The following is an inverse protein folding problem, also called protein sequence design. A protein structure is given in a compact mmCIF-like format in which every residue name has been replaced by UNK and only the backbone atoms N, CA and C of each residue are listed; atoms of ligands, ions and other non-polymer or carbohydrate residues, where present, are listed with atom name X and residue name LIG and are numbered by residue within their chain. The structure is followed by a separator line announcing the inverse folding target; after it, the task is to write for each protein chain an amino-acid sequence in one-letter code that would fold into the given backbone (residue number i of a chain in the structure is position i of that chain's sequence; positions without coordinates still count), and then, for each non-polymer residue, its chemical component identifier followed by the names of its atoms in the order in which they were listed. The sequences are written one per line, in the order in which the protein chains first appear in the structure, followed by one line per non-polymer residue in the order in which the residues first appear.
data_IF_400178244624
#
_entry.id   IF_400178244624
#
_cell.length_a   1.000
_cell.length_b   1.000
_cell.length_c   1.000
_cell.angle_alpha   90.00
_cell.angle_beta   90.00
_cell.angle_gamma   90.00
#
_symmetry.space_group_name_H-M   'P 1'
#
loop_
_entity.id
_entity.type
_entity.pdbx_description
1 polymer ?
#
# COMPACT_ATOMS: atom_id res chain seq x y z
N UNK A 1 7.69 24.55 -44.91
CA UNK A 1 7.39 25.25 -43.63
C UNK A 1 5.95 25.38 -43.24
N UNK A 2 5.97 24.71 -42.37
CA UNK A 2 4.63 24.46 -41.28
C UNK A 2 4.91 25.03 -39.90
N UNK A 3 3.99 25.94 -39.49
CA UNK A 3 4.60 26.00 -38.12
C UNK A 3 2.96 25.60 -37.33
N UNK A 4 2.92 24.94 -36.41
CA UNK A 4 1.83 24.55 -35.20
C UNK A 4 2.48 24.46 -33.93
N UNK A 5 2.66 25.16 -32.78
CA UNK A 5 2.59 25.30 -31.58
C UNK A 5 2.35 23.47 -30.91
N UNK A 6 3.55 24.23 -30.26
CA UNK A 6 4.16 23.81 -28.75
C UNK A 6 2.60 23.67 -27.88
N UNK A 7 2.24 21.80 -27.59
CA UNK A 7 1.56 21.95 -26.63
C UNK A 7 2.62 21.64 -25.36
N UNK A 8 2.84 22.51 -24.82
CA UNK A 8 3.04 22.34 -23.08
C UNK A 8 1.86 22.54 -22.11
N UNK A 9 1.95 20.92 -21.92
CA UNK A 9 1.38 20.26 -20.93
C UNK A 9 1.95 20.45 -19.71
N UNK A 10 1.81 21.83 -18.80
CA UNK A 10 2.28 22.08 -17.19
C UNK A 10 0.71 21.69 -16.78
N UNK A 11 0.81 20.66 -15.86
CA UNK A 11 0.02 20.13 -15.49
C UNK A 11 0.86 20.64 -13.95
N UNK A 12 0.83 21.64 -13.41
CA UNK A 12 0.79 22.03 -11.59
C UNK A 12 0.00 21.49 -10.92
N UNK A 13 0.02 20.89 -10.14
CA UNK A 13 -0.40 20.19 -9.03
C UNK A 13 0.52 20.20 -7.93
N UNK A 14 1.19 20.92 -7.38
CA UNK A 14 0.60 21.57 -5.84
C UNK A 14 0.88 20.60 -4.92
N UNK A 15 1.83 21.49 -4.13
CA UNK A 15 2.81 20.43 -3.24
C UNK A 15 2.14 20.33 -2.52
N UNK A 16 1.77 18.78 -1.42
CA UNK A 16 1.75 18.41 -0.37
C UNK A 16 2.25 17.79 0.66
N UNK A 17 3.13 18.69 1.16
CA UNK A 17 4.44 18.45 2.58
C UNK A 17 3.50 18.14 3.84
N UNK A 18 2.64 17.20 3.47
CA UNK A 18 1.88 16.91 4.70
C UNK A 18 3.25 15.87 5.76
N UNK A 19 3.66 17.05 6.56
CA UNK A 19 4.35 16.26 7.52
C UNK A 19 3.30 15.61 8.67
N UNK A 20 3.62 14.20 8.59
CA UNK A 20 2.26 13.14 9.60
C UNK A 20 3.36 12.46 10.75
N UNK A 21 3.18 13.20 11.58
CA UNK A 21 3.03 12.77 13.03
C UNK A 21 2.09 12.27 13.93
N UNK A 22 1.67 10.70 13.21
CA UNK A 22 0.30 10.00 13.47
C UNK A 22 -0.37 9.92 12.51
N UNK A 23 -0.64 8.62 12.36
CA UNK A 23 -1.77 7.78 11.75
C UNK A 23 -2.88 8.77 11.53
N UNK A 24 -3.28 9.12 10.25
CA UNK A 24 -4.31 9.99 10.18
C UNK A 24 -4.75 9.95 8.77
N UNK A 25 -4.48 9.47 7.67
CA UNK A 25 -4.21 9.53 6.12
C UNK A 25 -4.99 8.73 5.13
N UNK A 26 -5.78 7.85 6.02
CA UNK A 26 -6.85 6.61 5.50
C UNK A 26 -8.19 8.13 4.57
N UNK A 27 -8.53 9.55 5.31
CA UNK A 27 -9.25 9.95 5.32
C UNK A 27 -9.83 10.95 4.19
N UNK A 28 -8.37 11.39 3.33
CA UNK A 28 -8.94 12.04 2.18
C UNK A 28 -8.27 11.30 0.86
N UNK A 29 -7.65 10.15 0.83
CA UNK A 29 -8.02 9.18 -0.64
C UNK A 29 -9.30 9.15 -1.14
N UNK A 30 -10.09 9.38 -0.33
CA UNK A 30 -11.74 9.02 -0.74
C UNK A 30 -12.49 10.32 -1.53
N UNK A 31 -11.93 11.20 -1.93
CA UNK A 31 -12.95 12.83 -2.06
C UNK A 31 -12.10 12.72 -3.96
N UNK A 32 -11.36 11.87 -4.41
CA UNK A 32 -10.73 12.13 -5.62
C UNK A 32 -11.19 10.38 -6.45
N UNK A 33 -12.08 9.62 -6.05
CA UNK A 33 -12.23 8.72 -6.23
C UNK A 33 -13.68 8.43 -7.57
N UNK A 34 -14.38 9.80 -7.32
CA UNK A 34 -15.90 9.97 -7.72
C UNK A 34 -15.45 10.25 -8.94
N UNK A 35 -15.30 8.97 -10.16
CA UNK A 35 -15.46 8.96 -11.67
C UNK A 35 -14.94 7.39 -12.31
N UNK A 36 -15.75 6.79 -12.42
CA UNK A 36 -15.47 5.72 -13.47
C UNK A 36 -15.91 4.50 -13.14
N UNK A 37 -16.83 3.76 -13.41
CA UNK A 37 -17.60 2.00 -12.48
C UNK A 37 -16.68 1.28 -13.19
N UNK A 38 -17.49 -0.17 -12.76
CA UNK A 38 -16.83 -1.14 -12.45
C UNK A 38 -15.37 -2.09 -12.61
N UNK A 39 -14.57 -1.27 -12.33
CA UNK A 39 -13.62 -1.68 -11.87
C UNK A 39 -14.15 -1.59 -10.19
N UNK A 40 -12.95 -2.32 -9.24
CA UNK A 40 -12.99 -1.82 -8.10
C UNK A 40 -11.76 -0.84 -8.34
N UNK A 41 -12.20 0.82 -7.98
CA UNK A 41 -11.41 1.79 -8.01
C UNK A 41 -10.03 1.43 -7.40
N UNK A 42 -8.80 1.48 -8.13
CA UNK A 42 -7.85 1.90 -7.08
C UNK A 42 -7.47 2.61 -5.92
N UNK A 43 -8.21 3.35 -5.71
CA UNK A 43 -8.82 3.83 -4.17
C UNK A 43 -9.20 2.59 -3.38
N UNK A 44 -10.47 1.74 -3.80
CA UNK A 44 -11.17 0.99 -2.89
C UNK A 44 -9.79 -0.25 -2.90
N UNK A 45 -9.35 -0.41 -3.70
CA UNK A 45 -8.21 -1.41 -3.58
C UNK A 45 -6.91 -0.84 -2.61
N UNK A 46 -6.44 0.40 -2.97
CA UNK A 46 -5.92 0.80 -1.97
C UNK A 46 -6.26 1.21 -0.20
N UNK A 47 -7.31 1.13 0.13
CA UNK A 47 -8.04 1.35 1.19
C UNK A 47 -8.09 -0.22 1.81
N UNK A 48 -8.36 -0.98 1.26
CA UNK A 48 -8.11 -2.36 1.47
C UNK A 48 -6.77 -2.76 2.36
N UNK A 49 -5.81 -2.56 1.06
CA UNK A 49 -4.61 -2.87 1.14
C UNK A 49 -3.85 -2.33 2.13
N UNK A 50 -4.14 -1.12 2.97
CA UNK A 50 -3.24 -0.28 3.49
C UNK A 50 -4.49 -1.32 4.91
N UNK A 51 -5.57 -1.41 4.96
CA UNK A 51 -6.09 -1.65 6.04
C UNK A 51 -5.79 -2.95 6.62
N UNK A 52 -5.27 -4.12 5.65
CA UNK A 52 -4.83 -5.31 6.00
C UNK A 52 -3.05 -5.24 6.49
N UNK A 53 -2.78 -4.12 5.48
CA UNK A 53 -1.22 -4.10 5.63
C UNK A 53 -0.83 -3.26 7.29
N UNK A 54 -1.90 -2.20 7.98
CA UNK A 54 -1.85 -1.92 9.14
C UNK A 54 -2.48 -2.16 10.32
N UNK A 55 -3.17 -3.62 9.85
CA UNK A 55 -3.60 -4.54 11.09
C UNK A 55 -2.07 -4.59 11.96
N UNK A 56 -1.59 -4.37 12.98
CA UNK A 56 -0.29 -4.56 13.93
C UNK A 56 -0.95 -6.47 14.16
N UNK A 57 0.43 -6.90 14.13
CA UNK A 57 0.72 -7.96 14.58
C UNK A 57 1.03 -7.96 16.49
N UNK A 58 0.46 -8.64 16.96
CA UNK A 58 0.55 -9.47 18.78
C UNK A 58 1.55 -9.63 18.49
N UNK A 59 3.03 -8.92 18.79
CA UNK A 59 3.94 -9.86 18.97
C UNK A 59 4.57 -10.40 20.24
N UNK A 60 3.24 -10.77 21.20
CA UNK A 60 3.68 -11.07 22.70
C UNK A 60 3.10 -12.72 22.16
N UNK A 61 2.47 -13.28 21.43
CA UNK A 61 2.16 -13.99 20.73
C UNK A 61 2.96 -14.63 19.28
N UNK A 62 3.80 -14.50 18.98
CA UNK A 62 4.94 -15.10 17.35
C UNK A 62 3.96 -15.98 16.49
N UNK A 63 3.63 -17.16 16.67
CA UNK A 63 2.89 -17.95 16.25
C UNK A 63 1.64 -17.43 15.75
N UNK A 64 0.62 -16.50 16.53
CA UNK A 64 -0.31 -16.28 15.99
C UNK A 64 -0.10 -14.42 15.03
N UNK A 65 1.13 -14.15 15.34
CA UNK A 65 1.47 -12.96 14.51
C UNK A 65 1.87 -13.63 13.34
N UNK A 66 2.32 -14.87 12.93
CA UNK A 66 3.08 -15.21 11.33
C UNK A 66 1.86 -15.81 11.25
N UNK A 67 0.90 -16.87 11.62
CA UNK A 67 -0.48 -16.96 10.85
C UNK A 67 -1.04 -15.65 10.64
N UNK A 68 -1.15 -14.55 11.50
CA UNK A 68 -1.83 -13.47 10.87
C UNK A 68 -1.02 -12.74 9.67
N UNK A 69 0.07 -12.80 9.22
CA UNK A 69 0.73 -12.53 8.64
C UNK A 69 0.70 -13.28 7.33
N UNK A 70 0.75 -14.50 7.51
CA UNK A 70 0.51 -15.27 5.97
C UNK A 70 -1.20 -15.12 6.03
N UNK A 71 -1.77 -15.11 6.25
CA UNK A 71 -3.23 -15.08 6.13
C UNK A 71 -3.58 -13.11 5.09
N UNK A 72 -2.91 -12.26 6.11
CA UNK A 72 -2.26 -10.96 5.43
C UNK A 72 -1.83 -11.04 3.89
N UNK A 73 -1.02 -12.08 3.78
CA UNK A 73 -0.24 -11.95 2.41
C UNK A 73 -1.54 -12.93 1.50
N UNK A 74 -2.16 -13.46 1.82
CA UNK A 74 -3.48 -14.43 0.91
C UNK A 74 -4.27 -13.39 0.58
N UNK A 75 -4.81 -12.28 1.49
CA UNK A 75 -5.51 -11.32 0.74
C UNK A 75 -4.95 -10.18 0.09
N UNK A 76 -3.91 -9.46 0.26
CA UNK A 76 -2.79 -9.28 -0.27
C UNK A 76 -2.67 -9.56 -1.66
N UNK A 77 -2.28 -10.83 -1.81
CA UNK A 77 -2.07 -11.44 -3.10
C UNK A 77 -3.49 -11.60 -4.42
N UNK A 78 -4.76 -11.91 -3.67
CA UNK A 78 -5.91 -11.99 -4.16
C UNK A 78 -6.13 -10.19 -4.82
N UNK A 79 -6.11 -8.94 -3.80
CA UNK A 79 -5.78 -8.14 -4.38
C UNK A 79 -4.96 -7.14 -5.35
N UNK A 80 -3.87 -7.71 -5.35
CA UNK A 80 -2.87 -7.37 -5.96
C UNK A 80 -3.64 -7.89 -7.43
N UNK A 81 -4.12 -9.30 -7.15
CA UNK A 81 -4.53 -10.01 -8.75
C UNK A 81 -5.62 -9.06 -9.52
N UNK A 82 -6.48 -8.62 -8.61
CA UNK A 82 -7.77 -7.61 -8.78
C UNK A 82 -6.93 -6.21 -9.56
N UNK A 83 -5.60 -5.76 -9.07
CA UNK A 83 -5.35 -4.43 -9.57
C UNK A 83 -3.99 -4.37 -10.59
N UNK A 84 -4.21 -5.76 -11.14
CA UNK A 84 -3.39 -6.12 -12.42
C UNK A 84 -1.87 -5.81 -12.13
N UNK A 85 -1.15 -5.62 -13.10
CA UNK A 85 0.38 -5.07 -13.21
C UNK A 85 0.40 -3.55 -13.22
N UNK A 86 -0.02 -2.89 -12.20
CA UNK A 86 0.29 -1.67 -11.70
C UNK A 86 0.61 -1.30 -10.61
N UNK A 87 1.46 -0.13 -10.91
CA UNK A 87 2.43 0.51 -9.33
C UNK A 87 1.68 -0.14 -8.19
N UNK A 88 0.78 -0.14 -7.90
CA UNK A 88 -0.54 -0.33 -6.69
C UNK A 88 -0.23 -2.25 -7.04
N UNK A 89 -0.44 -2.91 -7.51
CA UNK A 89 -0.36 -3.74 -7.71
C UNK A 89 0.83 -4.78 -7.18
N UNK A 90 1.87 -4.22 -8.02
CA UNK A 90 3.53 -4.66 -7.73
C UNK A 90 3.01 -4.41 -6.20
N UNK A 91 2.87 -3.06 -5.84
CA UNK A 91 3.65 -2.95 -3.98
C UNK A 91 2.92 -3.82 -3.11
N UNK A 92 1.41 -3.83 -3.41
CA UNK A 92 0.55 -5.13 -3.13
C UNK A 92 1.56 -6.53 -2.33
N UNK A 93 1.91 -7.02 -3.80
CA UNK A 93 2.40 -7.91 -4.16
C UNK A 93 4.01 -8.29 -3.63
N UNK A 94 4.57 -7.28 -3.25
CA UNK A 94 5.45 -6.95 -2.27
C UNK A 94 5.43 -7.03 -0.57
N UNK A 95 4.29 -6.46 -0.31
CA UNK A 95 3.87 -6.73 0.69
C UNK A 95 3.60 -8.11 1.25
N UNK A 96 2.50 -9.14 0.40
CA UNK A 96 1.99 -9.96 0.11
C UNK A 96 3.26 -10.65 0.18
N UNK A 97 4.05 -10.54 -0.34
CA UNK A 97 5.57 -11.76 -0.30
C UNK A 97 6.00 -11.79 1.10
N UNK A 98 6.26 -10.28 1.23
CA UNK A 98 7.44 -9.95 2.57
C UNK A 98 6.50 -11.21 3.93
N UNK A 99 4.86 -10.38 3.64
CA UNK A 99 4.03 -11.23 5.08
C UNK A 99 3.99 -12.50 4.93
N UNK A 100 3.95 -13.33 3.34
CA UNK A 100 4.22 -14.78 3.41
C UNK A 100 5.53 -15.47 3.61
N UNK A 101 6.87 -14.98 3.81
CA UNK A 101 8.13 -15.21 4.06
C UNK A 101 7.99 -14.83 5.62
N UNK A 102 7.32 -14.29 6.26
CA UNK A 102 7.62 -13.84 7.19
C UNK A 102 7.93 -14.86 8.25
N UNK A 103 8.56 -15.40 9.06
CA UNK A 103 8.63 -16.65 10.33
C UNK A 103 8.77 -15.93 11.40
N UNK A 104 8.26 -16.88 12.76
CA UNK A 104 8.66 -16.65 14.12
C UNK A 104 9.56 -15.99 14.23
N UNK A 105 11.23 -16.51 13.68
CA UNK A 105 12.23 -16.25 14.01
C UNK A 105 12.82 -14.81 13.71
N UNK A 106 11.89 -13.99 12.22
CA UNK A 106 12.20 -12.47 12.14
C UNK A 106 11.21 -12.21 13.43
N UNK A 107 10.21 -12.61 13.58
CA UNK A 107 9.53 -11.87 15.06
C UNK A 107 9.60 -12.01 16.15
N UNK A 108 10.92 -12.89 16.72
CA UNK A 108 11.52 -13.25 18.02
C UNK A 108 12.88 -12.76 17.73
N UNK A 109 13.34 -12.77 16.93
CA UNK A 109 14.73 -12.45 16.99
C UNK A 109 15.33 -11.12 16.36
N UNK A 110 14.37 -10.46 15.43
CA UNK A 110 14.73 -8.70 14.83
C UNK A 110 13.26 -7.88 14.71
N UNK A 111 12.15 -8.45 15.56
CA UNK A 111 10.60 -7.55 15.69
C UNK A 111 10.55 -6.22 15.47
N UNK A 112 11.80 -5.36 15.48
CA UNK A 112 12.15 -4.14 15.20
C UNK A 112 12.67 -4.04 14.05
N UNK A 113 13.29 -5.00 13.73
CA UNK A 113 13.58 -4.96 12.07
C UNK A 113 12.15 -5.10 10.96
N UNK A 114 11.71 -6.71 11.30
CA UNK A 114 10.40 -6.77 10.70
C UNK A 114 9.72 -5.68 10.99
N UNK A 115 9.37 -4.83 11.99
CA UNK A 115 8.19 -3.93 11.82
C UNK A 115 8.48 -2.49 11.02
N UNK A 116 10.49 -2.55 10.65
CA UNK A 116 10.16 -1.35 9.88
C UNK A 116 10.51 -1.97 8.58
N UNK A 117 10.72 -3.08 8.23
CA UNK A 117 10.10 -3.48 6.77
C UNK A 117 8.91 -3.12 6.29
N UNK A 118 8.12 -3.93 7.01
CA UNK A 118 6.66 -3.52 7.11
C UNK A 118 6.24 -2.09 7.00
N UNK A 119 6.06 -1.44 7.75
CA UNK A 119 6.08 0.08 7.68
C UNK A 119 6.79 0.61 6.23
N UNK A 120 7.69 0.34 6.05
CA UNK A 120 8.62 0.94 4.62
C UNK A 120 7.81 0.38 3.68
N UNK A 121 7.20 -0.51 3.38
CA UNK A 121 6.30 -1.35 2.07
C UNK A 121 4.94 -0.67 2.50
N UNK A 122 4.18 -0.60 3.19
CA UNK A 122 3.25 0.30 3.61
C UNK A 122 3.32 1.91 3.12
N UNK A 123 4.09 2.22 3.94
CA UNK A 123 4.65 3.68 2.99
C UNK A 123 4.54 3.68 1.28
N UNK A 124 5.33 2.71 0.95
CA UNK A 124 5.27 2.55 -0.28
C UNK A 124 4.03 1.93 -0.96
N UNK A 125 3.23 1.78 -0.22
CA UNK A 125 2.27 1.30 -0.73
C UNK A 125 1.16 2.82 -0.74
N UNK A 126 1.47 3.31 0.41
CA UNK A 126 0.60 4.61 0.52
C UNK A 126 0.78 5.64 -0.88
N UNK A 127 2.30 5.48 -0.96
CA UNK A 127 2.59 6.58 -2.27
C UNK A 127 2.00 6.17 -3.56
N UNK A 128 2.04 4.51 -3.74
CA UNK A 128 1.68 4.16 -5.15
C UNK A 128 0.20 4.24 -5.23
N UNK A 129 -1.20 4.50 -4.20
CA UNK A 129 -1.76 4.48 -4.05
C UNK A 129 -2.52 6.22 -4.39
N UNK A 130 -1.20 7.23 -3.85
CA UNK A 130 -1.97 8.36 -3.99
C UNK A 130 -1.10 9.34 -4.97
N UNK A 131 -0.55 8.51 -6.04
CA UNK A 131 0.52 9.10 -7.34
C UNK A 131 -0.62 9.16 -8.41
#
# INVERSE_FOLDING_TARGET
MRPTHRFATAVAAGGLLLALTGCGVAQQASETAGQVGAAASSATVCAEAVRIATATPDLTDPRAAADRAHAAAGELSELASRAGNTTVGEAIGTLAGTLRETTIGDLTGAPAAWLRKQADQVAALTKACGG
#
